data_IF_634748239883
#
_entry.id   IF_634748239883
#
_cell.length_a   1.000
_cell.length_b   1.000
_cell.length_c   1.000
_cell.angle_alpha   90.00
_cell.angle_beta   90.00
_cell.angle_gamma   90.00
#
_symmetry.space_group_name_H-M   'P 1'
#
loop_
_entity.id
_entity.type
_entity.pdbx_description
1 polymer ?
#
# COMPACT_ATOMS: atom_id res chain seq x y z
N UNK A 1 10.26 1.45 -13.71
CA UNK A 1 9.52 0.61 -12.88
C UNK A 1 8.77 -0.81 -13.32
N UNK A 2 8.18 -0.46 -14.83
CA UNK A 2 7.63 -2.33 -15.29
C UNK A 2 8.68 -3.15 -15.27
N UNK A 3 10.06 -2.87 -15.75
CA UNK A 3 11.17 -3.51 -16.25
C UNK A 3 11.48 -4.51 -14.43
N UNK A 4 11.94 -2.97 -13.46
CA UNK A 4 12.17 -3.50 -12.60
C UNK A 4 11.23 -4.48 -11.29
N UNK A 5 9.76 -4.25 -11.73
CA UNK A 5 8.96 -4.88 -11.08
C UNK A 5 8.92 -6.07 -11.80
N UNK A 6 9.08 -6.56 -13.15
CA UNK A 6 9.34 -8.10 -13.66
C UNK A 6 10.26 -8.50 -13.18
N UNK A 7 11.23 -8.33 -13.26
CA UNK A 7 12.72 -8.80 -12.59
C UNK A 7 12.57 -9.22 -11.38
N UNK A 8 12.28 -8.38 -10.60
CA UNK A 8 11.90 -8.29 -9.28
C UNK A 8 10.93 -9.50 -8.64
N UNK A 9 9.81 -9.93 -9.23
CA UNK A 9 8.71 -10.91 -9.40
C UNK A 9 9.56 -12.29 -9.85
N UNK A 10 9.91 -12.13 -10.87
CA UNK A 10 10.78 -13.28 -11.23
C UNK A 10 11.89 -13.68 -10.58
N UNK A 11 12.74 -13.32 -9.88
CA UNK A 11 13.84 -13.28 -9.09
C UNK A 11 13.02 -14.00 -7.83
N UNK A 12 11.86 -13.33 -7.46
CA UNK A 12 11.30 -13.89 -5.90
C UNK A 12 10.67 -15.12 -6.33
N UNK A 13 10.16 -15.47 -7.50
CA UNK A 13 9.64 -16.69 -7.75
C UNK A 13 10.21 -17.92 -8.16
N UNK A 14 11.49 -17.54 -8.48
CA UNK A 14 12.57 -18.72 -8.37
C UNK A 14 12.85 -18.77 -7.38
N UNK A 15 13.59 -17.58 -5.90
CA UNK A 15 14.43 -18.24 -4.58
C UNK A 15 13.22 -17.88 -3.60
N UNK A 16 11.94 -17.94 -3.85
CA UNK A 16 10.41 -17.59 -2.75
C UNK A 16 11.39 -16.31 -2.10
N UNK A 17 10.03 -16.31 -0.93
CA UNK A 17 10.27 -15.32 0.00
C UNK A 17 9.33 -15.62 1.30
N UNK A 18 9.68 -15.43 2.39
CA UNK A 18 8.56 -15.53 3.46
C UNK A 18 8.08 -14.41 3.40
N UNK A 19 6.66 -14.87 3.50
CA UNK A 19 5.66 -13.74 3.93
C UNK A 19 4.31 -14.25 4.80
N UNK A 20 4.19 -13.90 5.88
CA UNK A 20 3.52 -14.14 7.10
C UNK A 20 1.97 -13.90 6.81
N UNK A 21 1.03 -14.70 6.96
CA UNK A 21 -0.23 -14.79 6.47
C UNK A 21 -1.30 -13.81 7.52
N UNK A 22 -0.14 -13.56 8.27
CA UNK A 22 -1.46 -11.87 8.89
C UNK A 22 -0.71 -10.61 8.25
N UNK A 23 -0.13 -10.78 7.02
CA UNK A 23 0.18 -9.48 6.27
C UNK A 23 -1.54 -9.50 5.45
N UNK A 24 -2.35 -7.98 5.56
CA UNK A 24 -3.10 -8.03 4.54
C UNK A 24 -2.51 -6.91 3.87
N UNK A 25 -3.02 -7.65 2.38
CA UNK A 25 -2.42 -7.13 0.83
C UNK A 25 -3.75 -7.24 -0.17
N UNK A 26 -3.74 -6.49 -0.75
CA UNK A 26 -5.20 -6.26 -1.83
C UNK A 26 -4.59 -6.12 -3.32
N UNK A 27 -5.10 -6.41 -4.52
CA UNK A 27 -4.82 -6.17 -5.45
C UNK A 27 -5.70 -4.47 -5.96
N UNK A 28 -4.94 -3.67 -6.61
CA UNK A 28 -5.55 -2.48 -7.25
C UNK A 28 -5.77 -2.61 -8.61
N UNK A 29 -7.06 -2.49 -8.58
CA UNK A 29 -7.86 -2.79 -9.76
C UNK A 29 -8.39 -1.32 -10.30
N UNK A 30 -8.31 -0.41 -9.99
CA UNK A 30 -8.94 1.10 -9.75
C UNK A 30 -8.48 2.25 -10.06
N UNK A 31 -8.08 2.01 -11.12
CA UNK A 31 -6.88 3.16 -11.68
C UNK A 31 -7.01 4.45 -10.71
N UNK A 32 -5.28 5.20 -10.51
CA UNK A 32 -5.40 6.38 -9.96
C UNK A 32 -5.80 6.16 -8.22
N UNK A 33 -6.05 4.90 -7.47
CA UNK A 33 -6.72 4.80 -6.70
C UNK A 33 -5.04 4.40 -5.39
N UNK A 34 -4.43 4.36 -6.25
CA UNK A 34 -2.66 3.78 -5.37
C UNK A 34 -2.90 4.63 -3.61
N UNK A 35 -2.89 5.58 -3.74
CA UNK A 35 -3.38 6.22 -2.43
C UNK A 35 -3.71 5.77 -1.51
N UNK A 36 -5.29 5.70 -1.85
CA UNK A 36 -6.30 4.64 -1.34
C UNK A 36 -5.86 3.77 -0.64
N UNK A 37 -5.34 2.55 -1.98
CA UNK A 37 -5.36 1.46 -1.40
C UNK A 37 -3.61 1.38 -0.53
N UNK A 38 -2.69 2.23 -0.60
CA UNK A 38 -1.08 2.77 0.61
C UNK A 38 -2.08 2.63 1.68
N UNK A 39 -2.74 3.70 1.45
CA UNK A 39 -3.60 4.26 3.02
C UNK A 39 -4.33 2.42 3.70
N UNK A 40 -4.82 1.86 2.92
CA UNK A 40 -5.58 0.88 3.37
C UNK A 40 -4.61 -0.53 3.66
N UNK A 41 -3.68 -0.09 3.49
CA UNK A 41 -2.77 -1.24 3.63
C UNK A 41 -1.75 -1.20 4.56
N UNK A 42 -1.38 0.36 5.01
CA UNK A 42 -0.40 0.60 6.12
C UNK A 42 -1.88 0.72 7.40
N UNK A 43 -3.10 1.03 7.42
CA UNK A 43 -4.26 1.30 8.57
C UNK A 43 -4.50 -0.63 8.81
N UNK A 44 -4.98 -1.70 7.39
CA UNK A 44 -5.43 -2.75 7.56
C UNK A 44 -3.56 -3.73 8.44
N UNK A 45 -2.94 -3.49 8.54
CA UNK A 45 -1.69 -4.04 9.05
C UNK A 45 -0.96 -3.16 10.41
N UNK A 46 -1.88 -2.29 10.92
CA UNK A 46 -1.73 -1.51 12.45
C UNK A 46 -3.12 -1.57 13.15
N UNK A 47 -4.45 -2.05 12.48
CA UNK A 47 -5.23 -2.16 12.92
C UNK A 47 -5.63 -2.35 13.92
N UNK A 48 -4.65 -3.20 14.98
CA UNK A 48 -4.71 -3.79 16.49
C UNK A 48 -4.09 -2.76 17.05
N UNK A 49 -3.23 -1.27 16.82
CA UNK A 49 -2.55 -0.27 17.23
C UNK A 49 -3.85 0.72 16.67
N UNK A 50 -4.65 0.77 16.09
CA UNK A 50 -5.52 1.94 16.06
C UNK A 50 -7.02 1.80 16.81
N UNK A 51 -7.59 2.65 16.86
CA UNK A 51 -9.06 3.11 17.73
C UNK A 51 -9.63 3.60 16.61
N UNK A 52 -10.49 2.84 16.05
CA UNK A 52 -11.74 3.31 15.02
C UNK A 52 -13.23 3.72 15.50
N UNK A 53 -13.89 4.39 15.51
CA UNK A 53 -15.29 5.11 15.42
C UNK A 53 -15.99 3.68 16.11
N UNK A 54 -16.89 3.79 16.43
CA UNK A 54 -18.26 2.43 16.03
C UNK A 54 -18.51 2.55 15.02
N UNK A 55 -18.95 3.38 14.55
CA UNK A 55 -19.40 3.38 13.11
C UNK A 55 -18.64 3.99 11.67
N UNK A 56 -17.37 3.52 11.69
CA UNK A 56 -16.47 3.75 10.58
C UNK A 56 -16.63 2.41 9.86
N UNK A 57 -16.85 3.28 8.37
CA UNK A 57 -17.00 2.34 7.38
C UNK A 57 -15.58 1.78 6.84
N UNK A 58 -14.48 2.20 7.44
CA UNK A 58 -13.13 1.63 7.24
C UNK A 58 -12.82 0.46 7.93
N UNK A 59 -13.61 0.82 9.46
CA UNK A 59 -13.57 -0.20 10.11
C UNK A 59 -14.19 -1.61 9.69
N UNK A 60 -15.56 -1.71 9.05
CA UNK A 60 -16.48 -2.16 8.42
C UNK A 60 -15.43 -3.02 7.55
N UNK A 61 -15.21 -2.19 6.06
CA UNK A 61 -14.60 -2.62 5.42
C UNK A 61 -13.34 -3.80 5.81
N UNK A 62 -12.34 -3.48 6.71
CA UNK A 62 -11.13 -4.37 6.91
C UNK A 62 -11.99 -5.42 8.04
N UNK A 63 -12.92 -5.61 8.44
CA UNK A 63 -13.29 -6.83 9.24
C UNK A 63 -13.96 -7.44 8.29
N UNK A 64 -14.87 -7.21 7.60
CA UNK A 64 -15.38 -7.66 6.17
C UNK A 64 -14.60 -8.72 5.46
N UNK A 65 -13.43 -8.10 4.79
CA UNK A 65 -12.32 -8.63 3.76
C UNK A 65 -11.07 -9.29 4.50
N UNK A 66 -10.97 -9.36 6.00
CA UNK A 66 -10.21 -9.75 6.42
C UNK A 66 -9.79 -11.19 6.07
N UNK A 67 -10.55 -12.35 5.63
CA UNK A 67 -10.60 -13.33 5.12
C UNK A 67 -10.68 -13.89 3.72
N UNK A 68 -10.89 -12.39 3.06
CA UNK A 68 -10.69 -12.31 1.42
C UNK A 68 -9.01 -12.68 0.91
N UNK A 69 -9.18 -13.13 -0.37
CA UNK A 69 -8.05 -13.09 -1.53
C UNK A 69 -8.03 -12.05 -1.60
N UNK A 70 -6.40 -11.45 -1.86
CA UNK A 70 -6.07 -10.06 -2.32
C UNK A 70 -7.12 -9.44 -3.77
N UNK A 71 -7.24 -10.26 -4.57
CA UNK A 71 -8.38 -10.24 -5.66
C UNK A 71 -9.77 -10.26 -5.17
N UNK A 72 -10.28 -10.24 -4.25
CA UNK A 72 -11.88 -10.63 -4.04
C UNK A 72 -11.68 -9.30 -3.22
N UNK A 73 -10.56 -8.90 -2.20
CA UNK A 73 -10.65 -7.39 -1.63
C UNK A 73 -10.36 -6.31 -2.67
N UNK A 74 -10.08 -6.43 -3.38
CA UNK A 74 -9.80 -5.58 -4.98
C UNK A 74 -11.71 -5.09 -5.35
N UNK A 75 -12.05 -6.29 -5.43
CA UNK A 75 -13.43 -6.45 -6.08
C UNK A 75 -14.38 -6.64 -5.18
N UNK A 76 -13.89 -6.08 -3.97
CA UNK A 76 -15.31 -5.85 -2.86
C UNK A 76 -15.09 -4.23 -2.71
N UNK A 77 -13.94 -3.69 -2.90
CA UNK A 77 -13.58 -2.26 -2.79
C UNK A 77 -14.15 -1.33 -4.06
N UNK A 78 -14.32 -2.04 -4.65
CA UNK A 78 -14.82 -1.66 -6.27
C UNK A 78 -16.29 -1.10 -6.30
N UNK A 79 -16.94 -2.19 -5.56
CA UNK A 79 -18.62 -2.28 -4.62
C UNK A 79 -18.79 -1.20 -3.50
N UNK A 80 -18.00 -0.88 -2.63
CA UNK A 80 -17.24 -0.44 -1.63
C UNK A 80 -17.99 1.17 -1.64
N UNK A 81 -19.03 1.34 -1.79
CA UNK A 81 -19.51 3.21 -2.42
C UNK A 81 -19.07 4.14 -1.11
N UNK A 82 -18.69 3.79 0.78
CA UNK A 82 -18.58 4.53 1.57
C UNK A 82 -17.13 5.20 1.41
N UNK A 83 -16.40 4.08 0.97
CA UNK A 83 -15.07 4.71 0.46
C UNK A 83 -14.86 5.11 -0.72
N UNK A 84 -15.75 4.52 -1.83
CA UNK A 84 -15.70 5.40 -3.27
C UNK A 84 -15.87 6.90 -2.94
N UNK A 85 -17.04 7.31 -2.43
CA UNK A 85 -17.50 8.94 -2.21
C UNK A 85 -15.94 9.19 -1.28
N UNK A 86 -15.86 8.47 -0.38
CA UNK A 86 -14.34 9.53 0.73
C UNK A 86 -13.86 9.88 -0.68
N UNK A 87 -12.82 8.89 -1.09
CA UNK A 87 -12.20 8.56 -2.53
C UNK A 87 -12.09 10.11 -3.22
N UNK A 88 -13.29 10.12 -3.98
CA UNK A 88 -13.77 10.98 -4.59
C UNK A 88 -14.02 12.37 -4.02
N UNK A 89 -14.62 12.41 -2.99
CA UNK A 89 -14.23 13.94 -2.37
C UNK A 89 -12.91 14.67 -1.93
N UNK A 90 -11.92 13.56 -1.18
CA UNK A 90 -11.11 13.90 -0.92
C UNK A 90 -9.80 14.56 -2.18
N UNK A 91 -10.13 13.85 -3.25
CA UNK A 91 -9.49 14.25 -4.83
C UNK A 91 -10.16 15.73 -5.07
N UNK A 92 -10.82 15.93 -4.89
CA UNK A 92 -11.71 17.27 -5.35
C UNK A 92 -11.39 18.51 -4.07
N UNK A 93 -10.59 17.80 -2.93
CA UNK A 93 -10.11 18.92 -1.83
C UNK A 93 -8.78 19.45 -1.92
N UNK A 94 -8.30 18.43 -2.54
CA UNK A 94 -7.01 18.93 -2.71
C UNK A 94 -6.68 20.39 -3.81
N UNK A 95 -5.15 20.93 -3.71
CA UNK A 95 -4.88 22.11 -4.31
C UNK A 95 -4.39 21.91 -5.60
N UNK A 96 -3.94 20.11 -6.01
CA UNK A 96 -3.95 19.83 -7.67
C UNK A 96 -4.90 19.34 -8.08
N UNK A 97 -5.48 20.15 -9.10
CA UNK A 97 -6.09 19.87 -10.23
C UNK A 97 -6.01 18.04 -10.51
N UNK A 98 -7.27 17.48 -9.86
CA UNK A 98 -7.70 15.63 -10.41
C UNK A 98 -7.40 15.28 -11.31
N UNK A 99 -6.83 14.56 -12.18
CA UNK A 99 -6.14 14.13 -12.96
C UNK A 99 -7.61 13.53 -13.71
N UNK A 100 -7.93 13.28 -15.05
CA UNK A 100 -8.84 12.99 -15.77
C UNK A 100 -9.01 11.47 -15.36
N UNK A 101 -9.56 10.55 -15.10
CA UNK A 101 -10.15 9.34 -14.93
C UNK A 101 -9.07 8.58 -16.02
N UNK A 102 -9.04 8.52 -17.00
CA UNK A 102 -8.74 8.29 -17.72
C UNK A 102 -6.97 8.15 -18.24
N UNK A 103 -6.73 9.25 -18.00
CA UNK A 103 -5.16 9.74 -17.37
C UNK A 103 -4.67 9.32 -16.87
N UNK A 104 -3.23 8.58 -17.56
CA UNK A 104 -1.94 8.09 -17.05
C UNK A 104 -1.07 8.66 -15.76
N UNK A 105 -1.36 8.56 -14.97
CA UNK A 105 -0.45 9.17 -13.51
C UNK A 105 0.75 8.41 -13.13
N UNK A 106 1.76 8.90 -14.13
CA UNK A 106 3.11 7.95 -13.68
C UNK A 106 3.35 7.90 -11.97
N UNK A 107 3.24 8.78 -11.37
CA UNK A 107 3.68 8.83 -9.93
C UNK A 107 2.54 7.51 -9.27
N UNK A 108 3.36 6.90 -8.41
CA UNK A 108 2.53 5.87 -7.69
C UNK A 108 2.56 5.60 -6.40
N UNK A 109 2.02 5.13 -5.57
CA UNK A 109 2.12 5.01 -3.79
C UNK A 109 1.74 3.76 -3.99
N UNK A 110 2.63 3.63 -2.99
CA UNK A 110 3.10 1.93 -2.17
C UNK A 110 3.20 2.03 -0.34
N UNK A 111 2.72 1.00 0.16
CA UNK A 111 2.97 1.30 1.77
C UNK A 111 3.96 0.40 2.10
N UNK A 112 4.51 0.84 3.11
CA UNK A 112 5.67 -0.14 3.98
C UNK A 112 5.36 -0.28 5.35
N UNK A 113 5.53 -1.53 5.71
CA UNK A 113 4.37 -1.94 7.21
C UNK A 113 5.45 -2.73 7.88
N UNK A 114 5.65 -2.59 9.25
CA UNK A 114 5.96 -3.75 9.79
C UNK A 114 4.89 -4.66 10.11
N UNK A 115 5.02 -6.14 9.85
CA UNK A 115 3.88 -7.28 10.53
C UNK A 115 5.40 -8.19 10.70
N UNK A 116 4.90 -8.61 12.07
CA UNK A 116 5.60 -9.53 12.69
C UNK A 116 7.17 -9.73 12.58
N UNK A 117 7.39 -8.07 12.93
CA UNK A 117 9.39 -8.21 12.92
C UNK A 117 9.90 -8.14 11.53
N UNK A 118 9.06 -7.86 10.23
CA UNK A 118 9.56 -8.28 8.88
C UNK A 118 8.86 -6.92 8.04
N UNK A 119 9.88 -5.96 7.63
CA UNK A 119 9.38 -4.73 7.17
C UNK A 119 8.67 -5.41 5.40
N UNK A 120 7.62 -5.11 4.93
CA UNK A 120 7.03 -5.56 3.88
C UNK A 120 6.67 -4.30 3.07
N UNK A 121 7.13 -4.43 1.54
CA UNK A 121 6.69 -3.26 0.36
C UNK A 121 4.99 -3.97 0.41
N UNK A 122 3.66 -3.13 0.51
CA UNK A 122 2.65 -3.48 -0.45
C UNK A 122 2.26 -2.18 -1.01
N UNK A 123 2.31 -2.77 -2.23
CA UNK A 123 2.28 -2.26 -3.82
C UNK A 123 0.92 -2.65 -4.25
N UNK A 124 -0.39 -2.37 -4.81
CA UNK A 124 -0.92 -3.01 -4.84
C UNK A 124 -1.60 -3.79 -6.86
N UNK A 125 -0.38 -2.98 -7.36
CA UNK A 125 0.45 -3.34 -8.94
C UNK A 125 1.15 -4.94 -8.56
N UNK A 126 1.40 -4.85 -8.05
CA UNK A 126 2.68 -6.20 -7.64
C UNK A 126 1.58 -7.41 -7.23
N UNK A 127 2.42 -8.69 -7.64
CA UNK A 127 0.97 -9.79 -7.10
C UNK A 127 1.62 -10.01 -6.04
N UNK A 128 2.39 -9.88 -5.64
CA UNK A 128 2.23 -10.52 -3.64
C UNK A 128 2.57 -9.28 -2.80
N UNK A 129 2.96 -9.26 -1.43
CA UNK A 129 3.87 -8.84 -0.78
C UNK A 129 5.50 -8.49 -1.01
N UNK A 130 6.23 -7.16 -0.74
CA UNK A 130 7.55 -7.83 -1.22
C UNK A 130 8.15 -8.00 0.17
N UNK A 131 8.73 -8.86 1.28
CA UNK A 131 9.43 -9.12 2.22
C UNK A 131 10.97 -8.00 2.08
N UNK A 132 11.44 -7.27 2.69
CA UNK A 132 12.58 -6.72 2.38
C UNK A 132 13.58 -7.07 3.88
N UNK A 133 13.24 -7.76 4.48
CA UNK A 133 13.77 -8.56 5.70
C UNK A 133 13.53 -8.34 7.30
N UNK A 134 14.22 -8.34 7.94
CA UNK A 134 13.31 -8.00 9.55
C UNK A 134 13.70 -6.86 9.73
N UNK A 135 13.03 -6.46 10.65
CA UNK A 135 13.27 -4.90 11.64
C UNK A 135 12.27 -5.01 12.95
N UNK A 136 11.90 -3.98 13.53
CA UNK A 136 11.64 -4.06 14.72
C UNK A 136 10.90 -2.36 15.11
N UNK A 137 9.90 -2.28 15.73
CA UNK A 137 9.09 -1.14 15.90
C UNK A 137 10.19 0.00 16.26
N UNK A 138 11.59 -0.17 16.85
CA UNK A 138 12.44 0.75 16.62
C UNK A 138 13.17 1.28 15.84
N UNK A 139 13.61 0.53 15.00
CA UNK A 139 14.53 0.54 13.28
C UNK A 139 13.56 0.26 12.41
N UNK A 140 12.00 0.23 12.64
CA UNK A 140 10.97 0.47 11.20
C UNK A 140 11.67 1.62 10.50
N UNK A 141 11.50 2.99 11.21
CA UNK A 141 11.64 4.01 10.06
C UNK A 141 12.90 3.98 9.43
N UNK A 142 14.05 3.90 10.10
CA UNK A 142 15.52 3.89 9.43
C UNK A 142 15.23 2.37 8.29
N UNK A 143 15.17 1.49 8.50
CA UNK A 143 15.38 0.62 7.62
C UNK A 143 14.29 0.87 6.23
N UNK A 144 12.65 1.63 6.32
CA UNK A 144 11.95 2.18 5.63
C UNK A 144 12.47 3.14 4.67
N UNK A 145 13.67 3.71 5.28
CA UNK A 145 14.09 4.83 4.61
C UNK A 145 15.03 4.23 3.54
N UNK A 146 15.79 3.14 4.23
CA UNK A 146 17.02 1.73 3.22
C UNK A 146 16.07 2.17 2.27
N UNK A 147 14.62 1.15 2.04
CA UNK A 147 14.25 0.43 0.86
C UNK A 147 13.58 1.80 -0.15
N UNK A 148 13.32 3.25 0.95
CA UNK A 148 12.98 4.38 -0.29
C UNK A 148 14.18 5.22 -0.82
N UNK A 149 15.51 4.74 -0.67
CA UNK A 149 16.49 5.10 -0.93
C UNK A 149 17.08 3.86 -2.04
N UNK A 150 16.95 2.65 -1.98
CA UNK A 150 16.84 1.93 -2.90
C UNK A 150 15.93 1.94 -4.38
N UNK A 151 14.76 2.53 -4.31
CA UNK A 151 13.75 3.19 -5.09
C UNK A 151 14.66 4.46 -5.51
N UNK A 152 15.08 5.39 -5.28
CA UNK A 152 15.69 7.01 -5.63
C UNK A 152 17.17 6.38 -6.54
N UNK A 153 18.02 5.22 -6.61
CA UNK A 153 19.02 4.57 -7.09
C UNK A 153 18.31 4.01 -8.36
N UNK A 154 17.69 3.17 -8.60
CA UNK A 154 17.02 3.07 -9.53
C UNK A 154 16.80 3.58 -11.16
N UNK A 155 16.45 5.41 -10.93
CA UNK A 155 16.05 6.52 -11.63
C UNK A 155 17.01 7.70 -10.70
N UNK A 156 18.12 8.00 -11.05
CA UNK A 156 18.83 9.15 -10.52
C UNK A 156 18.06 10.32 -10.77
N UNK A 157 17.48 10.12 -12.15
CA UNK A 157 17.56 11.75 -12.71
C UNK A 157 15.92 12.00 -12.15
N UNK A 158 15.15 10.99 -11.60
CA UNK A 158 13.75 11.18 -11.05
C UNK A 158 13.77 11.85 -9.40
N UNK A 159 13.80 12.52 -9.40
CA UNK A 159 13.48 13.79 -7.85
C UNK A 159 12.01 14.25 -7.28
N UNK A 160 11.05 13.48 -7.82
CA UNK A 160 9.64 13.58 -7.41
C UNK A 160 9.23 12.41 -6.30
N UNK A 161 10.27 12.22 -5.39
CA UNK A 161 10.02 10.99 -4.21
C UNK A 161 9.27 12.34 -2.81
N UNK A 162 8.45 11.44 -2.50
CA UNK A 162 7.80 12.10 -0.93
C UNK A 162 7.53 11.11 0.09
N UNK A 163 7.68 10.89 1.09
CA UNK A 163 7.18 9.48 1.95
C UNK A 163 6.30 10.51 3.13
N UNK A 164 5.20 10.09 3.64
CA UNK A 164 4.51 10.14 4.69
C UNK A 164 4.46 9.07 5.96
N UNK A 165 4.90 9.10 7.03
CA UNK A 165 5.13 8.18 8.25
C UNK A 165 3.67 8.76 8.56
N UNK A 166 2.86 7.34 9.20
CA UNK A 166 1.69 7.38 10.23
C UNK A 166 2.27 6.83 11.80
N UNK A 167 1.94 7.64 12.39
CA UNK A 167 2.64 7.11 13.81
C UNK A 167 1.05 7.45 14.74
N UNK A 168 1.23 6.80 15.46
CA UNK A 168 0.76 7.25 17.09
C UNK A 168 1.07 8.89 17.74
N UNK A 169 -0.20 8.92 17.64
CA UNK A 169 -0.25 10.88 18.21
C UNK A 169 0.28 10.69 19.81
#
# INVERSE_FOLDING_TARGET
YETFRTEEEERIKAKGQDVKSSVYFMKQTINNACGTIGLIHAIANNRDKMNFETNSSLKKFLEDSLSMTPEERAKYLETYEAIRVTHESSAHEGQTEAPNIDEKVDLHFIALVNVGGHLYELDGRKPFPINHGETSDDSFLEDAIEVCKKFMERDPEELRFNAIALSAA
#
